data_IF_338300274411
#
_entry.id   IF_338300274411
#
_cell.length_a   1.000
_cell.length_b   1.000
_cell.length_c   1.000
_cell.angle_alpha   90.00
_cell.angle_beta   90.00
_cell.angle_gamma   90.00
#
_symmetry.space_group_name_H-M   'P 1'
#
loop_
_entity.id
_entity.type
_entity.pdbx_description
1 polymer ?
#
# COMPACT_ATOMS: atom_id res chain seq x y z
N UNK A 1 -38.62 -14.65 -5.10
CA UNK A 1 -36.75 -15.30 -5.31
C UNK A 1 -36.34 -14.90 -4.19
N UNK A 2 -36.23 -16.07 -3.46
CA UNK A 2 -35.05 -16.38 -2.24
C UNK A 2 -33.73 -15.77 -2.58
N UNK A 3 -33.09 -14.75 -1.75
CA UNK A 3 -32.00 -14.22 -2.31
C UNK A 3 -31.04 -15.23 -2.39
N UNK A 4 -30.16 -15.79 -3.06
CA UNK A 4 -28.71 -16.29 -2.85
C UNK A 4 -27.61 -15.94 -1.85
N UNK A 5 -27.35 -17.38 -1.62
CA UNK A 5 -26.63 -16.84 -0.29
C UNK A 5 -24.96 -16.77 -1.14
N UNK A 6 -24.54 -15.63 0.00
CA UNK A 6 -23.42 -15.04 -0.82
C UNK A 6 -21.59 -16.26 -1.24
N UNK A 7 -21.86 -17.78 -0.22
CA UNK A 7 -21.22 -18.93 -0.60
C UNK A 7 -21.67 -19.56 -2.10
N UNK A 8 -22.50 -19.73 -2.17
CA UNK A 8 -23.29 -19.88 -3.67
C UNK A 8 -22.95 -19.05 -4.71
N UNK A 9 -23.27 -17.96 -4.21
CA UNK A 9 -22.37 -17.22 -5.63
C UNK A 9 -20.99 -17.23 -6.17
N UNK A 10 -20.13 -17.49 -4.46
CA UNK A 10 -18.84 -17.45 -4.88
C UNK A 10 -18.53 -18.54 -5.45
N UNK A 11 -19.16 -19.78 -5.03
CA UNK A 11 -19.15 -21.17 -5.86
C UNK A 11 -19.22 -21.19 -7.04
N UNK A 12 -20.09 -19.77 -7.79
CA UNK A 12 -20.06 -19.56 -9.00
C UNK A 12 -19.03 -18.74 -9.65
N UNK A 13 -18.03 -18.58 -8.91
CA UNK A 13 -16.87 -17.89 -9.37
C UNK A 13 -16.14 -18.82 -10.82
N UNK A 14 -15.99 -20.16 -10.59
CA UNK A 14 -15.47 -21.10 -11.61
C UNK A 14 -16.48 -21.80 -12.22
N UNK A 15 -17.97 -21.28 -12.64
CA UNK A 15 -19.07 -21.64 -13.46
C UNK A 15 -18.79 -21.41 -15.38
N UNK A 16 -18.94 -22.44 -16.05
CA UNK A 16 -18.82 -22.24 -17.40
C UNK A 16 -19.48 -21.22 -18.23
N UNK A 17 -20.34 -20.45 -17.68
CA UNK A 17 -20.99 -19.31 -18.56
C UNK A 17 -20.68 -18.18 -17.56
N UNK A 18 -19.70 -17.17 -18.63
CA UNK A 18 -19.62 -15.81 -18.00
C UNK A 18 -20.24 -14.96 -17.17
N UNK A 19 -21.82 -15.13 -17.68
CA UNK A 19 -22.48 -13.90 -16.70
C UNK A 19 -22.71 -14.01 -15.63
N UNK A 20 -22.67 -15.79 -14.80
CA UNK A 20 -22.52 -16.17 -13.86
C UNK A 20 -21.20 -15.86 -13.15
N UNK A 21 -20.27 -15.98 -13.42
CA UNK A 21 -18.65 -15.41 -12.91
C UNK A 21 -18.67 -14.17 -12.54
N UNK A 22 -19.34 -13.00 -13.89
CA UNK A 22 -19.62 -12.16 -13.55
C UNK A 22 -20.22 -11.41 -12.69
N UNK A 23 -21.94 -12.17 -12.58
CA UNK A 23 -22.33 -11.48 -11.39
C UNK A 23 -21.77 -12.01 -10.21
N UNK A 24 -21.09 -13.33 -9.76
CA UNK A 24 -20.52 -13.91 -8.84
C UNK A 24 -19.39 -12.91 -8.31
N UNK A 25 -18.47 -12.33 -9.49
CA UNK A 25 -17.26 -11.58 -9.09
C UNK A 25 -18.01 -9.80 -8.63
N UNK A 26 -19.36 -9.52 -8.84
CA UNK A 26 -19.87 -8.52 -8.61
C UNK A 26 -20.53 -8.29 -7.07
N UNK A 27 -20.95 -9.56 -6.58
CA UNK A 27 -21.71 -10.07 -5.77
C UNK A 27 -20.02 -10.23 -4.10
N UNK A 28 -18.91 -10.53 -4.75
CA UNK A 28 -18.01 -10.65 -3.79
C UNK A 28 -17.42 -9.22 -3.43
N UNK A 29 -17.86 -8.43 -4.64
CA UNK A 29 -16.99 -6.99 -4.21
C UNK A 29 -18.07 -5.89 -3.72
N UNK A 30 -19.45 -6.69 -3.67
CA UNK A 30 -20.44 -5.32 -3.10
C UNK A 30 -20.48 -6.48 -1.53
N UNK A 31 -20.30 -7.79 -1.35
CA UNK A 31 -20.76 -8.36 -0.33
C UNK A 31 -19.66 -8.18 1.03
N UNK A 32 -18.89 -7.16 1.05
CA UNK A 32 -18.27 -6.57 2.45
C UNK A 32 -17.49 -7.59 3.25
N UNK A 33 -17.79 -7.65 4.25
CA UNK A 33 -17.24 -8.26 5.36
C UNK A 33 -17.87 -9.89 5.19
N UNK A 34 -18.66 -10.09 4.82
CA UNK A 34 -19.41 -11.59 4.63
C UNK A 34 -18.86 -12.34 3.01
N UNK A 35 -18.87 -11.53 2.17
CA UNK A 35 -17.97 -11.46 0.91
C UNK A 35 -16.40 -12.43 1.42
N UNK A 36 -16.17 -11.46 1.93
CA UNK A 36 -14.34 -11.93 2.47
C UNK A 36 -14.19 -13.05 3.34
N UNK A 37 -15.24 -13.34 4.25
CA UNK A 37 -15.71 -14.78 4.91
C UNK A 37 -15.78 -15.54 4.17
N UNK A 38 -17.03 -15.92 3.28
CA UNK A 38 -17.47 -16.76 2.25
C UNK A 38 -16.25 -17.18 1.25
N UNK A 39 -15.21 -16.11 0.63
CA UNK A 39 -13.91 -16.36 0.25
C UNK A 39 -12.66 -17.24 0.79
N UNK A 40 -12.88 -16.91 1.89
CA UNK A 40 -11.80 -17.70 2.91
C UNK A 40 -12.43 -19.02 3.19
N UNK A 41 -13.29 -19.15 3.48
CA UNK A 41 -13.95 -20.09 3.43
C UNK A 41 -13.89 -21.40 1.95
N UNK A 42 -13.77 -20.44 0.81
CA UNK A 42 -13.57 -21.04 -0.33
C UNK A 42 -11.97 -21.44 -0.85
N UNK A 43 -11.15 -20.75 0.08
CA UNK A 43 -9.99 -21.09 -0.05
C UNK A 43 -9.17 -22.69 0.76
N UNK A 44 -10.05 -23.04 1.72
CA UNK A 44 -10.25 -23.95 2.88
C UNK A 44 -10.65 -24.88 2.19
N UNK A 45 -12.34 -25.18 1.67
CA UNK A 45 -12.82 -25.66 1.35
C UNK A 45 -13.36 -26.26 -0.70
N UNK A 46 -12.20 -25.22 -1.28
CA UNK A 46 -12.48 -25.17 -2.50
C UNK A 46 -12.04 -26.30 -3.25
N UNK A 47 -12.29 -26.34 -4.89
CA UNK A 47 -11.89 -26.78 -5.81
C UNK A 47 -10.47 -26.08 -5.88
N UNK A 48 -9.25 -26.40 -6.19
CA UNK A 48 -7.85 -25.78 -7.47
C UNK A 48 -8.73 -24.82 -7.74
N UNK A 49 -9.05 -24.82 -8.76
CA UNK A 49 -9.93 -23.81 -9.53
C UNK A 49 -10.60 -22.56 -8.60
N UNK A 50 -11.98 -23.12 -7.66
CA UNK A 50 -12.00 -22.04 -6.57
C UNK A 50 -11.12 -21.57 -5.65
N UNK A 51 -10.47 -22.14 -5.46
CA UNK A 51 -9.18 -21.84 -4.84
C UNK A 51 -8.35 -20.72 -4.80
N UNK A 52 -7.90 -21.06 -6.82
CA UNK A 52 -7.32 -19.59 -7.39
C UNK A 52 -8.14 -18.45 -7.54
N UNK A 53 -9.33 -18.60 -7.68
CA UNK A 53 -10.38 -17.42 -8.44
C UNK A 53 -10.79 -16.68 -6.84
N UNK A 54 -11.04 -17.44 -5.98
CA UNK A 54 -10.89 -16.80 -4.39
C UNK A 54 -10.16 -16.14 -4.07
N UNK A 55 -8.69 -16.64 -3.97
CA UNK A 55 -7.50 -15.62 -3.93
C UNK A 55 -7.31 -14.77 -5.03
N UNK A 56 -7.52 -14.36 -6.04
CA UNK A 56 -7.60 -13.63 -6.75
C UNK A 56 -8.55 -11.89 -6.16
N UNK A 57 -10.23 -12.63 -5.91
CA UNK A 57 -11.34 -11.69 -5.35
C UNK A 57 -10.77 -11.03 -4.10
N UNK A 58 -10.15 -12.10 -3.07
CA UNK A 58 -9.38 -11.01 -1.79
C UNK A 58 -8.44 -10.40 -1.91
N UNK A 59 -7.46 -10.67 -2.91
CA UNK A 59 -6.26 -9.63 -3.46
C UNK A 59 -7.15 -8.22 -4.09
N UNK A 60 -8.36 -8.49 -4.63
CA UNK A 60 -9.13 -7.54 -5.25
C UNK A 60 -9.65 -6.66 -4.72
N UNK A 61 -10.22 -7.01 -3.47
CA UNK A 61 -11.01 -6.39 -2.26
C UNK A 61 -9.76 -6.13 -1.27
N UNK A 62 -8.54 -6.17 -1.40
CA UNK A 62 -7.71 -5.63 -0.69
C UNK A 62 -7.67 -5.73 0.73
N UNK A 63 -8.67 -6.84 1.37
CA UNK A 63 -9.09 -7.07 2.94
C UNK A 63 -8.11 -7.48 3.76
N UNK A 64 -7.30 -7.04 5.01
CA UNK A 64 -6.37 -7.87 5.34
C UNK A 64 -6.80 -9.40 6.57
N UNK A 65 -8.31 -9.11 6.54
CA UNK A 65 -8.40 -10.66 7.06
C UNK A 65 -8.27 -12.22 5.93
N UNK A 66 -7.85 -11.14 4.88
CA UNK A 66 -7.49 -12.40 3.68
C UNK A 66 -5.75 -13.17 3.68
N UNK A 67 -5.36 -12.15 4.53
CA UNK A 67 -3.45 -12.61 4.46
C UNK A 67 -3.48 -13.59 5.15
N UNK A 68 -3.20 -14.39 6.35
CA UNK A 68 -3.63 -15.32 6.90
C UNK A 68 -3.90 -16.74 5.77
N UNK A 69 -4.94 -16.82 5.36
CA UNK A 69 -5.65 -17.69 4.65
C UNK A 69 -5.02 -17.47 3.33
N UNK A 70 -4.73 -16.70 2.55
CA UNK A 70 -3.73 -17.09 1.65
C UNK A 70 -1.89 -17.15 1.77
N UNK A 71 -1.60 -16.79 2.73
CA UNK A 71 -0.41 -17.44 2.98
C UNK A 71 -0.60 -19.29 3.55
N UNK A 72 -1.64 -19.61 4.09
CA UNK A 72 -2.03 -21.22 3.64
C UNK A 72 -1.98 -21.71 2.57
N UNK A 73 -2.24 -21.10 1.42
CA UNK A 73 -2.31 -21.56 0.13
C UNK A 73 -1.24 -21.86 -0.42
N UNK A 74 0.60 -21.21 0.10
CA UNK A 74 1.83 -21.93 -0.52
C UNK A 74 1.87 -23.29 -0.04
N UNK A 75 1.08 -23.78 0.82
CA UNK A 75 1.42 -25.11 1.02
C UNK A 75 0.83 -25.99 0.07
N UNK A 76 -0.60 -25.71 -0.99
CA UNK A 76 -1.23 -26.66 -1.59
C UNK A 76 -0.30 -27.30 -2.49
N UNK A 77 -1.00 -28.75 -2.81
CA UNK A 77 -0.53 -29.75 -3.99
C UNK A 77 -0.72 -29.01 -4.86
N UNK A 78 -1.18 -27.89 -5.29
CA UNK A 78 -1.49 -27.50 -7.13
C UNK A 78 -0.70 -26.44 -6.89
N UNK A 79 0.32 -26.47 -7.68
CA UNK A 79 0.97 -25.22 -8.46
C UNK A 79 0.58 -24.06 -8.75
N UNK A 80 -0.63 -24.16 -9.50
CA UNK A 80 -1.15 -23.00 -9.55
C UNK A 80 -2.22 -22.44 -8.49
N UNK A 81 -2.47 -23.32 -7.25
CA UNK A 81 -3.13 -22.80 -6.15
C UNK A 81 -1.96 -21.45 -5.27
N UNK A 82 -1.31 -22.55 -5.19
CA UNK A 82 0.35 -21.62 -4.56
C UNK A 82 1.00 -20.69 -5.20
N UNK A 83 0.67 -20.57 -6.83
CA UNK A 83 0.94 -19.54 -7.40
C UNK A 83 -0.32 -18.61 -7.27
N UNK A 84 -1.21 -18.71 -6.92
CA UNK A 84 -2.10 -17.51 -7.04
C UNK A 84 -2.18 -16.89 -5.78
N UNK A 85 -2.12 -17.88 -4.84
CA UNK A 85 -1.86 -17.53 -3.14
C UNK A 85 -0.42 -16.53 -3.25
N UNK A 86 0.46 -16.75 -3.79
CA UNK A 86 1.47 -15.60 -3.74
C UNK A 86 1.07 -14.73 -4.33
N UNK A 87 0.62 -14.62 -5.90
CA UNK A 87 0.17 -13.65 -6.52
C UNK A 87 -0.61 -12.30 -5.44
N UNK A 88 -1.88 -13.14 -4.79
CA UNK A 88 -2.85 -12.06 -4.23
C UNK A 88 -1.76 -11.70 -2.99
N UNK A 89 -0.94 -12.27 -2.29
CA UNK A 89 -0.49 -11.56 -1.03
C UNK A 89 0.57 -10.63 -1.76
N UNK A 90 1.26 -10.85 -2.74
CA UNK A 90 2.11 -9.32 -3.25
C UNK A 90 1.45 -8.44 -4.07
N UNK A 91 0.01 -8.71 -4.70
CA UNK A 91 -1.14 -7.27 -4.52
C UNK A 91 -1.52 -6.82 -3.45
N UNK A 92 -1.43 -7.69 -2.68
CA UNK A 92 -1.81 -7.13 -1.25
C UNK A 92 -1.31 -6.47 -0.39
N UNK A 93 0.26 -6.63 -0.80
CA UNK A 93 1.36 -6.02 0.21
C UNK A 93 1.23 -4.93 1.20
N UNK A 94 0.45 -4.23 0.58
CA UNK A 94 0.87 -3.06 1.69
C UNK A 94 -0.80 -2.66 2.54
N UNK A 95 -1.63 -3.50 2.58
CA UNK A 95 -2.62 -3.70 3.17
C UNK A 95 -2.39 -4.89 4.77
N UNK A 96 -1.30 -5.93 4.68
CA UNK A 96 -1.31 -7.07 4.85
C UNK A 96 -0.84 -6.45 6.58
N UNK A 97 -1.39 -7.06 7.30
CA UNK A 97 -0.89 -6.99 8.91
C UNK A 97 0.14 -7.64 9.22
N UNK A 98 0.79 -7.46 10.55
CA UNK A 98 1.57 -7.99 11.39
C UNK A 98 1.54 -9.21 11.14
N UNK A 99 0.39 -9.57 11.49
CA UNK A 99 0.07 -11.20 11.61
C UNK A 99 0.18 -12.14 10.30
N UNK A 100 -0.05 -11.69 9.62
CA UNK A 100 0.40 -11.83 7.91
C UNK A 100 1.88 -12.03 8.28
N UNK A 101 2.53 -11.12 8.32
CA UNK A 101 3.98 -11.14 7.83
C UNK A 101 4.74 -12.54 8.81
N UNK A 102 4.12 -12.36 10.71
CA UNK A 102 4.76 -13.47 11.26
C UNK A 102 4.11 -14.95 10.89
N UNK A 103 3.01 -15.24 9.88
CA UNK A 103 2.80 -16.47 9.47
C UNK A 103 3.62 -16.97 8.26
N UNK A 104 4.04 -15.79 7.58
CA UNK A 104 5.30 -15.71 6.41
C UNK A 104 6.58 -15.78 7.23
N UNK A 105 7.35 -15.17 8.20
CA UNK A 105 8.20 -15.22 8.98
C UNK A 105 8.17 -16.80 9.89
N UNK A 106 7.25 -17.20 9.91
CA UNK A 106 7.17 -18.82 10.49
C UNK A 106 7.76 -19.62 9.18
N UNK A 107 6.73 -19.13 8.35
CA UNK A 107 6.63 -20.15 7.00
C UNK A 107 8.21 -20.13 6.21
N UNK A 108 9.29 -19.30 6.33
CA UNK A 108 10.28 -19.00 5.80
C UNK A 108 11.20 -19.95 6.72
N UNK A 109 11.09 -19.82 8.15
CA UNK A 109 11.61 -20.81 8.96
C UNK A 109 11.75 -22.23 8.99
N UNK A 110 10.19 -22.80 8.80
CA UNK A 110 9.90 -24.19 9.38
C UNK A 110 9.86 -25.15 8.27
N UNK A 111 9.69 -24.91 6.85
CA UNK A 111 9.61 -24.67 5.50
C UNK A 111 10.55 -25.61 5.38
N UNK A 112 10.50 -27.07 4.70
CA UNK A 112 11.52 -27.89 4.25
C UNK A 112 11.84 -27.59 2.86
N UNK A 113 10.58 -27.02 1.90
CA UNK A 113 10.33 -26.77 0.72
C UNK A 113 10.71 -25.53 0.59
N UNK A 114 11.61 -25.87 -0.78
CA UNK A 114 12.89 -24.56 -0.90
C UNK A 114 12.15 -23.12 -1.76
N UNK A 115 11.27 -23.90 -2.86
CA UNK A 115 10.36 -23.00 -2.91
C UNK A 115 9.76 -22.08 -2.18
N UNK A 116 8.39 -22.87 -1.30
CA UNK A 116 8.08 -21.74 -0.58
C UNK A 116 8.70 -20.92 0.38
N UNK A 117 9.74 -21.27 0.77
CA UNK A 117 11.09 -20.59 1.94
C UNK A 117 11.11 -19.41 0.46
N UNK A 118 11.71 -19.64 -0.51
CA UNK A 118 12.18 -18.26 -1.49
C UNK A 118 10.99 -17.27 -1.47
N UNK A 119 9.19 -17.87 -2.06
CA UNK A 119 8.01 -17.16 -1.92
C UNK A 119 7.72 -16.24 -0.15
N UNK A 120 8.21 -17.26 0.35
CA UNK A 120 7.66 -16.06 1.70
C UNK A 120 9.00 -14.99 2.01
N UNK A 121 10.17 -15.22 1.52
CA UNK A 121 11.10 -14.30 1.10
C UNK A 121 10.76 -13.09 0.77
N UNK A 122 10.47 -13.43 -0.56
CA UNK A 122 10.17 -12.48 -1.51
C UNK A 122 8.84 -11.60 -0.90
N UNK A 123 8.01 -12.11 -0.10
CA UNK A 123 6.84 -11.79 0.41
C UNK A 123 6.82 -11.09 1.39
N UNK A 124 7.94 -11.36 2.28
CA UNK A 124 8.65 -10.32 3.79
C UNK A 124 9.46 -8.70 3.58
N UNK A 125 9.98 -9.28 1.54
CA UNK A 125 10.77 -7.88 0.98
C UNK A 125 9.87 -6.70 1.17
N UNK A 126 8.38 -7.03 0.67
CA UNK A 126 7.39 -6.22 0.07
C UNK A 126 6.61 -5.49 1.17
N UNK A 127 6.80 -6.40 2.13
CA UNK A 127 5.63 -6.45 3.10
C UNK A 127 6.12 -5.40 3.88
N UNK A 128 5.57 -4.41 4.58
CA UNK A 128 5.55 -3.06 5.55
C UNK A 128 5.69 -3.52 6.92
N UNK A 129 4.76 -4.53 7.24
CA UNK A 129 5.05 -4.97 8.87
C UNK A 129 5.57 -6.12 8.92
N UNK A 130 6.75 -6.47 8.31
CA UNK A 130 7.81 -7.97 8.18
C UNK A 130 8.60 -7.48 9.12
N UNK A 131 8.73 -6.16 9.64
CA UNK A 131 10.22 -5.79 10.78
C UNK A 131 9.93 -6.67 11.65
N UNK A 132 9.08 -6.06 13.01
CA UNK A 132 8.28 -7.03 14.20
C UNK A 132 8.60 -8.54 14.22
N UNK A 133 7.78 -9.30 13.06
CA UNK A 133 8.14 -10.53 13.64
C UNK A 133 9.52 -11.19 13.17
N UNK A 134 10.37 -10.17 11.69
CA UNK A 134 11.51 -10.74 11.38
C UNK A 134 12.78 -10.17 12.90
N UNK A 135 12.40 -9.61 13.71
CA UNK A 135 13.27 -8.90 14.97
C UNK A 135 12.80 -9.84 16.10
N UNK A 136 11.82 -10.35 16.33
CA UNK A 136 11.63 -11.66 16.96
C UNK A 136 12.24 -12.63 16.70
N UNK A 137 12.19 -13.11 15.30
CA UNK A 137 12.91 -14.33 14.63
C UNK A 137 14.48 -14.04 14.59
N UNK A 138 14.64 -13.00 15.10
CA UNK A 138 16.13 -12.72 15.09
C UNK A 138 16.70 -12.69 16.61
N UNK A 139 15.80 -12.67 17.42
CA UNK A 139 15.84 -13.53 18.89
C UNK A 139 15.88 -14.51 18.98
N UNK A 140 15.30 -15.10 18.20
CA UNK A 140 15.45 -16.68 18.63
C UNK A 140 16.27 -17.61 19.16
N UNK A 141 16.32 -18.70 19.53
CA UNK A 141 17.24 -19.42 20.01
C UNK A 141 18.39 -20.57 19.26
N UNK A 142 17.50 -20.50 18.38
CA UNK A 142 18.24 -21.31 17.19
C UNK A 142 19.00 -20.79 16.19
N UNK A 143 20.36 -20.49 16.06
CA UNK A 143 21.28 -19.74 15.34
C UNK A 143 20.58 -20.13 13.53
N UNK A 144 19.88 -21.08 13.49
CA UNK A 144 19.82 -20.53 11.76
C UNK A 144 18.58 -19.83 11.74
N UNK A 145 17.50 -19.99 12.37
CA UNK A 145 16.70 -18.63 12.51
C UNK A 145 17.18 -17.36 12.68
N UNK A 146 17.89 -17.05 13.63
CA UNK A 146 18.83 -15.91 13.54
C UNK A 146 19.67 -15.10 12.44
N UNK A 147 19.94 -16.46 11.82
CA UNK A 147 20.96 -15.87 10.55
C UNK A 147 19.45 -15.45 9.24
N UNK A 148 18.53 -16.41 9.31
CA UNK A 148 17.72 -15.92 8.20
C UNK A 148 17.18 -14.74 8.50
N UNK A 149 16.60 -14.61 9.73
CA UNK A 149 16.00 -12.86 10.14
C UNK A 149 17.26 -11.64 9.78
N UNK A 150 18.61 -11.81 10.45
CA UNK A 150 19.19 -10.60 10.16
C UNK A 150 19.94 -10.49 8.41
N UNK A 151 19.60 -12.02 8.04
CA UNK A 151 19.97 -11.88 6.24
C UNK A 151 18.51 -10.54 5.17
N UNK A 152 17.49 -11.29 6.25
CA UNK A 152 16.49 -10.97 5.81
C UNK A 152 16.02 -9.21 6.00
N UNK A 153 16.80 -9.07 7.37
CA UNK A 153 16.75 -7.45 7.89
C UNK A 153 17.98 -6.73 7.14
N UNK A 154 18.81 -7.42 6.66
CA UNK A 154 20.01 -6.45 6.24
C UNK A 154 19.43 -6.02 4.98
N UNK A 155 18.62 -6.77 3.95
CA UNK A 155 18.11 -6.73 2.70
C UNK A 155 17.14 -5.91 3.19
N UNK A 156 16.06 -5.79 3.81
CA UNK A 156 15.22 -4.56 4.11
C UNK A 156 15.73 -3.21 4.19
N UNK A 157 17.03 -2.76 5.67
CA UNK A 157 17.47 -1.96 5.67
C UNK A 157 16.80 -1.13 6.19
N UNK A 158 15.47 -1.35 7.03
CA UNK A 158 14.75 -1.00 7.87
C UNK A 158 15.70 -0.08 9.48
N UNK A 159 15.35 1.16 9.31
CA UNK A 159 15.99 2.02 10.80
C UNK A 159 15.32 0.67 12.20
N UNK A 160 13.93 0.64 11.73
CA UNK A 160 13.38 0.00 12.98
C UNK A 160 13.88 -1.31 13.68
N UNK A 161 14.74 -1.96 12.79
CA UNK A 161 15.76 -2.87 13.14
C UNK A 161 16.86 -2.64 14.03
N UNK A 162 17.09 -1.62 13.65
CA UNK A 162 18.33 -1.06 14.40
C UNK A 162 18.82 -1.84 16.31
N UNK A 163 17.69 -1.53 17.35
CA UNK A 163 17.74 -2.10 18.40
C UNK A 163 17.96 -3.57 18.54
N UNK A 164 17.57 -3.97 17.54
CA UNK A 164 17.01 -5.61 17.42
C UNK A 164 18.56 -6.10 17.15
N UNK A 165 19.39 -5.28 15.87
CA UNK A 165 20.76 -5.58 15.72
C UNK A 165 21.56 -5.11 17.39
N UNK A 166 21.36 -4.25 17.67
CA UNK A 166 22.20 -3.94 19.02
C UNK A 166 21.95 -4.86 20.25
N UNK A 167 20.61 -5.51 20.33
CA UNK A 167 20.84 -6.84 21.10
C UNK A 167 21.77 -8.31 20.82
N UNK A 168 21.35 -8.22 19.42
CA UNK A 168 22.15 -9.40 18.64
C UNK A 168 23.18 -9.21 18.49
N UNK A 169 24.24 -8.56 18.91
CA UNK A 169 25.54 -7.80 18.88
C UNK A 169 26.21 -9.30 20.04
N UNK A 170 25.71 -9.78 20.74
CA UNK A 170 25.97 -10.69 21.40
C UNK A 170 26.25 -11.66 21.40
N UNK A 171 25.62 -12.23 19.75
CA UNK A 171 25.30 -13.59 19.69
C UNK A 171 26.21 -13.88 18.40
N UNK A 172 27.21 -14.69 18.62
CA UNK A 172 28.15 -15.27 17.56
C UNK A 172 27.91 -15.62 16.31
N UNK A 173 26.18 -16.01 16.04
CA UNK A 173 25.75 -16.10 14.72
C UNK A 173 25.46 -15.20 13.66
N UNK A 174 25.15 -14.34 14.61
CA UNK A 174 24.50 -12.63 13.65
C UNK A 174 25.48 -11.58 13.54
N UNK A 175 26.73 -11.68 14.84
CA UNK A 175 27.50 -11.00 14.78
C UNK A 175 27.96 -9.86 13.89
N UNK A 176 28.17 -10.22 12.71
CA UNK A 176 28.96 -10.01 11.64
C UNK A 176 27.72 -8.96 10.74
N UNK A 177 26.64 -9.92 11.08
CA UNK A 177 25.58 -8.85 10.10
C UNK A 177 25.37 -8.04 10.44
N UNK A 178 24.67 -8.24 12.29
CA UNK A 178 24.66 -6.60 13.15
C UNK A 178 25.52 -5.59 13.00
N UNK A 179 26.70 -5.92 12.96
CA UNK A 179 27.45 -4.56 12.76
C UNK A 179 27.56 -3.99 11.30
N UNK A 180 27.76 -5.04 10.37
CA UNK A 180 27.39 -4.44 9.25
C UNK A 180 26.32 -3.57 9.14
N UNK A 181 25.35 -4.47 9.10
CA UNK A 181 23.93 -3.79 8.87
C UNK A 181 23.52 -2.48 9.61
N UNK A 182 23.93 -1.98 10.65
CA UNK A 182 24.42 -0.83 11.78
C UNK A 182 25.03 0.15 11.20
N UNK A 183 26.33 -0.10 10.54
CA UNK A 183 26.94 0.64 9.92
C UNK A 183 26.37 1.19 8.50
N UNK A 184 25.38 0.34 7.42
CA UNK A 184 24.74 0.81 6.36
C UNK A 184 23.52 2.00 6.90
N UNK A 185 22.57 1.56 8.27
CA UNK A 185 22.06 2.35 8.76
C UNK A 185 22.78 3.91 8.46
N UNK A 186 22.99 3.40 9.81
CA UNK A 186 24.41 5.05 10.35
C UNK A 186 24.47 5.78 9.17
N UNK A 187 25.20 5.00 8.14
CA UNK A 187 25.53 5.93 6.93
C UNK A 187 24.13 6.55 6.20
N UNK A 188 23.11 5.94 5.73
CA UNK A 188 22.04 6.05 6.09
C UNK A 188 21.17 7.88 6.38
N UNK A 189 21.05 7.54 7.50
CA UNK A 189 20.85 8.71 8.23
C UNK A 189 21.48 9.37 8.16
N UNK A 190 23.02 9.59 8.10
CA UNK A 190 24.41 10.35 8.34
C UNK A 190 23.90 11.53 6.77
N UNK A 191 23.88 10.62 5.53
CA UNK A 191 23.87 11.14 4.35
C UNK A 191 22.33 12.02 3.98
N UNK A 192 21.38 11.76 4.92
CA UNK A 192 19.64 12.31 5.07
C UNK A 192 19.91 13.28 5.54
N UNK A 193 20.78 13.56 7.09
CA UNK A 193 21.23 14.61 8.18
C UNK A 193 21.72 15.50 7.42
N UNK A 194 22.77 15.65 6.20
CA UNK A 194 23.80 16.08 5.48
C UNK A 194 23.19 16.74 4.72
N UNK A 195 22.43 16.58 4.01
CA UNK A 195 21.65 16.48 2.96
C UNK A 195 20.71 18.02 3.08
N UNK A 196 19.81 17.53 4.13
CA UNK A 196 18.40 18.28 4.98
C UNK A 196 19.20 20.08 5.91
N UNK A 197 20.32 19.63 6.26
CA UNK A 197 21.52 20.37 6.94
C UNK A 197 21.72 21.47 5.74
N UNK A 198 22.29 20.73 4.66
CA UNK A 198 22.75 21.84 3.63
C UNK A 198 21.66 22.49 3.29
N UNK A 199 20.46 22.25 3.16
CA UNK A 199 19.25 23.09 2.65
C UNK A 199 19.01 23.99 3.87
N UNK A 200 18.99 23.80 5.06
CA UNK A 200 18.91 25.10 5.99
C UNK A 200 19.82 25.85 6.15
N UNK A 201 21.06 25.14 5.79
CA UNK A 201 22.44 26.51 5.77
C UNK A 201 22.38 27.43 4.41
N UNK A 202 21.14 27.43 3.59
CA UNK A 202 20.71 28.40 2.40
C UNK A 202 20.22 29.71 2.99
N UNK A 203 20.60 30.64 2.81
CA UNK A 203 20.12 31.73 3.20
C UNK A 203 18.75 32.71 2.33
N UNK A 204 19.12 32.25 0.90
CA UNK A 204 18.76 33.06 -0.36
C UNK A 204 17.24 32.40 -0.47
N UNK A 205 16.13 32.48 -0.19
CA UNK A 205 14.83 31.69 -0.47
C UNK A 205 14.39 30.98 -1.92
N UNK A 206 14.95 31.87 -2.99
CA UNK A 206 15.07 31.55 -4.21
C UNK A 206 15.75 30.42 -4.15
N UNK A 207 16.93 30.14 -3.73
CA UNK A 207 18.37 29.36 -3.99
C UNK A 207 17.36 28.22 -3.31
N UNK A 208 16.89 28.13 -1.97
CA UNK A 208 16.63 26.79 -1.06
C UNK A 208 15.35 26.15 -1.89
N UNK A 209 14.72 27.27 -2.84
CA UNK A 209 13.31 26.36 -3.16
C UNK A 209 14.20 25.01 -4.62
N UNK A 210 15.30 25.92 -5.20
CA UNK A 210 15.59 25.30 -6.02
C UNK A 210 16.90 24.08 -5.63
N UNK A 211 17.47 24.44 -4.40
CA UNK A 211 17.88 23.49 -3.42
C UNK A 211 17.08 21.96 -2.92
N UNK A 212 15.55 22.55 -2.80
CA UNK A 212 14.78 21.85 -2.39
C UNK A 212 14.47 20.52 -3.58
N UNK A 213 14.39 20.88 -4.73
CA UNK A 213 14.38 19.51 -5.76
C UNK A 213 15.75 18.77 -5.74
N UNK A 214 16.72 19.65 -5.84
CA UNK A 214 18.19 18.57 -5.70
C UNK A 214 17.88 17.80 -4.45
N UNK A 215 17.66 18.48 -3.23
CA UNK A 215 17.81 17.55 -2.30
C UNK A 215 16.75 16.09 -2.55
N UNK A 216 15.27 16.22 -2.94
CA UNK A 216 14.37 15.26 -3.29
C UNK A 216 14.79 14.55 -4.09
N UNK A 217 15.44 14.73 -5.29
CA UNK A 217 16.42 14.24 -6.19
C UNK A 217 17.56 13.16 -5.83
N UNK A 218 18.47 13.56 -4.56
CA UNK A 218 19.72 13.38 -4.16
C UNK A 218 19.55 12.08 -3.27
N UNK A 219 18.15 12.12 -2.52
CA UNK A 219 18.03 11.11 -1.59
C UNK A 219 16.52 10.19 -1.68
N UNK A 220 16.16 10.28 -3.09
CA UNK A 220 14.90 9.75 -3.50
C UNK A 220 15.48 7.68 -4.23
N UNK A 221 17.16 7.95 -4.49
CA UNK A 221 17.52 7.00 -4.77
C UNK A 221 17.46 5.83 -3.56
N UNK A 222 17.75 6.33 -2.21
CA UNK A 222 17.59 5.49 -0.89
C UNK A 222 16.43 4.57 -0.75
N UNK A 223 15.33 5.03 -1.51
CA UNK A 223 13.57 4.50 -1.45
C UNK A 223 13.17 4.04 0.52
N UNK A 224 13.44 2.67 0.43
CA UNK A 224 12.33 2.47 1.65
C UNK A 224 12.73 2.39 3.19
N UNK A 225 14.57 2.33 2.87
CA UNK A 225 14.76 2.45 3.98
C UNK A 225 15.38 4.05 4.76
N UNK A 226 15.21 4.83 3.88
CA UNK A 226 14.89 6.57 4.82
C UNK A 226 13.07 6.88 5.08
N UNK A 227 12.38 6.07 4.82
CA UNK A 227 11.05 5.96 5.06
C UNK A 227 11.12 6.80 6.79
N UNK A 228 11.18 5.93 7.84
CA UNK A 228 11.27 6.18 9.41
C UNK A 228 11.92 7.74 9.51
N UNK A 229 13.25 7.86 8.71
CA UNK A 229 13.85 9.09 8.99
C UNK A 229 13.34 10.25 8.42
N UNK A 230 12.56 9.55 7.02
CA UNK A 230 11.96 11.21 6.51
C UNK A 230 10.27 11.20 7.34
N UNK A 231 9.96 10.33 7.86
CA UNK A 231 8.97 10.85 8.69
C UNK A 231 9.63 11.67 9.60
N UNK A 232 10.00 11.36 10.84
CA UNK A 232 10.72 12.56 11.56
C UNK A 232 10.62 13.64 11.14
N UNK A 233 11.37 13.77 9.80
CA UNK A 233 11.32 15.09 9.50
C UNK A 233 10.15 15.87 8.79
N UNK A 234 9.13 15.18 8.89
CA UNK A 234 7.90 16.06 8.39
C UNK A 234 7.65 17.01 9.91
N UNK A 235 8.19 16.19 10.81
CA UNK A 235 8.78 17.63 12.52
C UNK A 235 9.09 18.56 12.20
N UNK A 236 9.76 18.57 11.40
CA UNK A 236 11.02 19.73 11.29
C UNK A 236 10.67 21.15 11.19
N UNK A 237 11.47 21.84 11.90
CA UNK A 237 10.78 23.20 12.36
C UNK A 237 10.97 24.50 10.86
N UNK A 238 11.43 23.98 10.23
CA UNK A 238 11.53 24.47 8.47
C UNK A 238 10.71 24.22 7.77
N UNK A 239 10.23 24.77 7.20
CA UNK A 239 8.87 24.03 6.04
C UNK A 239 9.07 23.47 4.95
N UNK A 240 10.48 23.97 4.82
CA UNK A 240 10.83 24.08 3.35
C UNK A 240 11.59 22.12 3.51
N UNK A 241 12.18 21.81 4.51
CA UNK A 241 12.93 20.56 5.19
C UNK A 241 11.24 19.28 4.52
N UNK A 242 10.37 20.05 6.01
CA UNK A 242 8.99 19.43 6.02
C UNK A 242 8.25 19.09 4.45
N UNK A 243 8.64 20.18 3.41
CA UNK A 243 7.68 20.01 1.74
C UNK A 243 8.80 18.91 1.13
N UNK A 244 10.37 19.27 1.37
CA UNK A 244 11.32 17.64 1.00
C UNK A 244 11.01 16.82 1.43
N UNK A 245 10.49 16.26 2.75
CA UNK A 245 10.68 15.14 2.89
C UNK A 245 9.17 14.65 2.49
N UNK A 246 7.94 15.33 2.40
CA UNK A 246 6.54 15.18 1.85
C UNK A 246 6.96 14.93 0.62
N UNK A 247 7.36 15.21 -0.16
CA UNK A 247 7.42 14.94 -2.14
C UNK A 247 8.13 13.75 -1.80
N UNK A 248 9.51 13.37 -1.14
CA UNK A 248 10.14 12.27 -1.04
C UNK A 248 9.44 10.98 -0.59
N UNK A 249 8.39 11.22 0.33
CA UNK A 249 7.60 10.44 1.31
C UNK A 249 6.42 9.67 0.03
N UNK A 250 6.09 10.80 -0.50
CA UNK A 250 4.91 10.61 -1.64
C UNK A 250 5.90 9.58 -2.67
N UNK A 251 6.94 9.97 -3.07
CA UNK A 251 7.52 9.58 -4.57
C UNK A 251 7.89 7.85 -4.07
N UNK A 252 8.57 7.80 -2.99
CA UNK A 252 8.74 6.56 -2.44
C UNK A 252 7.19 5.83 -2.01
N UNK A 253 6.32 6.07 -2.10
CA UNK A 253 5.07 5.44 -2.16
C UNK A 253 4.68 4.26 -0.86
N UNK A 254 6.15 4.39 0.18
CA UNK A 254 5.53 3.79 1.33
C UNK A 254 4.14 3.65 2.11
N UNK A 255 3.24 2.62 2.48
CA UNK A 255 1.89 3.16 3.17
C UNK A 255 2.08 3.55 4.48
N UNK A 256 3.39 3.69 5.61
CA UNK A 256 3.89 3.76 6.54
C UNK A 256 4.03 5.50 6.15
N UNK A 257 4.16 6.15 5.15
CA UNK A 257 3.71 7.77 5.43
C UNK A 257 2.28 8.26 5.31
N UNK A 258 1.23 7.57 4.99
CA UNK A 258 -0.09 8.00 5.36
C UNK A 258 -0.40 8.48 6.26
N UNK A 259 -0.30 8.31 7.25
CA UNK A 259 -0.45 8.20 8.91
C UNK A 259 -0.02 9.87 8.96
N UNK A 260 1.49 9.78 8.97
CA UNK A 260 2.24 10.73 8.99
C UNK A 260 1.61 11.93 8.17
N UNK A 261 1.74 12.06 7.15
CA UNK A 261 0.76 13.09 5.80
C UNK A 261 -0.04 13.53 6.16
N UNK A 262 -1.13 12.74 6.39
CA UNK A 262 -2.41 13.35 6.89
C UNK A 262 -2.40 14.07 8.12
N UNK A 263 -1.70 13.73 9.20
CA UNK A 263 -1.39 14.76 9.86
C UNK A 263 -0.83 15.94 9.86
N UNK A 264 0.16 15.96 8.91
CA UNK A 264 0.91 17.34 8.21
C UNK A 264 -0.51 18.11 7.33
N UNK A 265 -1.34 17.21 6.57
CA UNK A 265 -2.26 17.79 5.79
C UNK A 265 -3.25 18.72 7.07
N UNK A 266 -3.26 18.14 7.94
CA UNK A 266 -4.64 18.70 8.87
C UNK A 266 -3.91 20.04 10.07
N UNK A 267 -2.66 19.93 10.17
CA UNK A 267 -2.29 20.56 11.55
C UNK A 267 -1.36 21.85 10.88
N UNK A 268 -0.26 21.90 9.49
CA UNK A 268 0.69 22.43 9.49
C UNK A 268 -0.07 23.52 8.64
N UNK A 269 0.88 24.53 9.30
CA UNK A 269 0.77 26.17 9.29
C UNK A 269 0.76 26.72 7.67
N UNK A 270 2.22 25.67 7.06
CA UNK A 270 2.24 25.89 6.07
C UNK A 270 1.91 25.72 4.49
N UNK A 271 1.40 26.20 3.61
CA UNK A 271 -0.03 25.83 2.86
C UNK A 271 1.30 24.81 1.85
N UNK A 272 1.96 24.75 1.57
CA UNK A 272 2.96 24.28 0.16
C UNK A 272 3.30 22.82 0.99
N UNK A 273 3.55 22.72 2.17
CA UNK A 273 3.75 21.65 2.87
C UNK A 273 2.39 20.69 2.64
N UNK A 274 0.78 21.67 3.30
CA UNK A 274 -0.60 20.92 2.77
C UNK A 274 -0.45 20.05 1.32
N UNK A 275 -0.12 21.05 0.53
CA UNK A 275 -0.34 21.03 -1.01
C UNK A 275 0.62 19.70 -1.09
N UNK A 276 1.89 19.72 -0.39
CA UNK A 276 2.69 18.27 -0.92
C UNK A 276 2.20 16.97 -0.36
N UNK A 277 2.02 17.02 0.94
CA UNK A 277 1.16 16.25 1.79
C UNK A 277 -0.17 15.32 0.91
N UNK A 278 -0.92 16.00 0.59
CA UNK A 278 -2.25 15.91 -0.33
C UNK A 278 -1.48 15.38 -1.48
N UNK A 279 -0.53 15.69 -2.41
CA UNK A 279 -0.48 15.03 -3.39
C UNK A 279 0.76 13.83 -3.12
N UNK A 280 1.38 13.74 -2.12
CA UNK A 280 2.25 12.56 -1.69
C UNK A 280 1.24 11.22 -0.97
N UNK A 281 -0.15 11.37 -1.09
CA UNK A 281 -0.77 11.02 -0.50
C UNK A 281 -1.38 10.24 -1.42
N UNK A 282 -2.38 10.92 -2.46
CA UNK A 282 -2.20 10.93 -4.14
C UNK A 282 -1.50 9.71 -4.60
N UNK A 283 0.10 9.95 -4.70
CA UNK A 283 1.11 9.13 -4.93
C UNK A 283 0.66 7.84 -4.05
N UNK A 284 0.92 7.86 -2.85
CA UNK A 284 0.37 6.89 -2.58
C UNK A 284 -0.55 5.87 -2.70
N UNK A 285 -1.71 6.39 -3.13
CA UNK A 285 -3.34 5.84 -3.82
C UNK A 285 -3.81 4.86 -2.50
N UNK A 286 -3.53 5.28 -1.16
CA UNK A 286 -4.14 4.65 -0.55
C UNK A 286 -5.77 5.44 -0.06
N UNK A 287 -6.36 4.58 0.24
CA UNK A 287 -8.17 4.87 0.34
C UNK A 287 -8.32 5.55 2.14
N UNK A 288 -7.90 5.39 2.82
CA UNK A 288 -7.41 5.77 4.38
C UNK A 288 -7.85 7.24 4.33
N UNK A 289 -7.19 8.49 3.55
CA UNK A 289 -7.57 10.00 3.29
C UNK A 289 -8.58 10.44 2.94
N UNK A 290 -9.30 9.57 1.91
CA UNK A 290 -10.77 9.94 0.94
C UNK A 290 -11.32 10.93 1.93
N UNK A 291 -11.99 10.69 3.28
CA UNK A 291 -12.85 11.86 4.08
C UNK A 291 -11.92 13.21 3.76
N UNK A 292 -10.65 13.38 3.87
CA UNK A 292 -9.76 14.23 3.73
C UNK A 292 -9.62 15.45 2.81
N UNK A 293 -9.51 14.26 1.43
CA UNK A 293 -9.70 14.81 0.25
C UNK A 293 -11.07 15.45 -0.26
N UNK A 294 -12.30 14.97 0.83
CA UNK A 294 -13.40 15.65 0.17
C UNK A 294 -14.06 16.74 1.28
N UNK A 295 -12.66 16.57 1.82
CA UNK A 295 -13.27 17.84 2.72
C UNK A 295 -12.14 18.87 2.18
N UNK A 296 -11.53 18.72 1.42
CA UNK A 296 -10.43 19.80 0.93
C UNK A 296 -11.01 20.43 -0.18
N UNK A 297 -11.89 19.75 -0.95
CA UNK A 297 -12.57 20.28 -2.05
C UNK A 297 -13.00 21.48 -1.94
N UNK A 298 -13.23 22.33 -0.98
CA UNK A 298 -13.65 23.53 -0.80
C UNK A 298 -12.85 24.44 -0.46
N UNK A 299 -11.77 24.21 -0.51
CA UNK A 299 -10.41 24.94 -0.19
C UNK A 299 -9.62 25.43 -1.40
N UNK A 300 -9.55 26.25 -1.56
CA UNK A 300 -9.13 26.60 -3.16
C UNK A 300 -7.58 26.29 -3.67
N UNK A 301 -6.80 26.44 -2.85
CA UNK A 301 -5.07 25.92 -2.65
C UNK A 301 -5.46 24.52 -3.17
N UNK A 302 -6.12 23.48 -2.49
CA UNK A 302 -6.00 22.09 -2.44
C UNK A 302 -6.82 21.40 -3.04
N UNK A 303 -7.91 22.02 -3.83
CA UNK A 303 -9.22 21.51 -4.48
C UNK A 303 -8.50 20.57 -5.46
N UNK A 304 -7.84 21.29 -7.00
CA UNK A 304 -7.34 20.35 -7.45
C UNK A 304 -6.64 19.25 -7.54
N UNK A 305 -5.65 19.36 -6.50
CA UNK A 305 -4.90 18.19 -5.43
C UNK A 305 -6.02 16.88 -5.07
N UNK A 306 -6.76 17.72 -4.58
CA UNK A 306 -7.49 16.84 -3.64
C UNK A 306 -8.53 15.83 -4.67
N UNK A 307 -8.84 16.63 -5.78
CA UNK A 307 -9.61 15.60 -6.93
C UNK A 307 -8.87 14.85 -7.47
N UNK A 308 -7.48 15.07 -8.00
CA UNK A 308 -6.63 14.34 -8.27
C UNK A 308 -6.28 13.28 -7.43
N UNK A 309 -6.14 13.57 -6.10
CA UNK A 309 -5.69 12.32 -5.37
C UNK A 309 -6.92 11.43 -5.35
N UNK A 310 -7.89 11.55 -4.99
CA UNK A 310 -9.32 10.97 -5.14
C UNK A 310 -9.27 9.87 -6.65
N UNK A 311 -8.62 11.02 -7.40
CA UNK A 311 -8.91 9.83 -8.68
C UNK A 311 -7.92 8.63 -8.57
N UNK A 312 -7.02 8.86 -8.20
CA UNK A 312 -6.02 7.75 -7.38
C UNK A 312 -5.77 6.79 -6.42
N UNK A 313 -7.20 6.74 -6.05
CA UNK A 313 -7.46 5.86 -4.74
C UNK A 313 -7.59 4.50 -5.48
N UNK A 314 -7.02 4.02 -4.77
CA UNK A 314 -7.00 2.42 -5.33
C UNK A 314 -8.71 1.47 -4.94
N UNK A 315 -8.90 1.85 -3.93
CA UNK A 315 -10.13 1.60 -3.52
C UNK A 315 -11.45 2.39 -3.91
N UNK A 316 -11.60 2.49 -4.96
CA UNK A 316 -12.44 3.39 -5.18
C UNK A 316 -14.14 3.21 -4.86
N UNK A 317 -14.92 2.32 -4.06
CA UNK A 317 -15.59 2.17 -3.37
C UNK A 317 -16.05 2.97 -1.99
N UNK A 318 -14.65 3.24 -1.07
CA UNK A 318 -14.84 3.87 -0.29
C UNK A 318 -15.27 5.07 -0.92
N UNK A 319 -15.42 5.19 -2.35
CA UNK A 319 -15.65 6.80 -2.64
C UNK A 319 -17.40 7.28 -2.92
N UNK A 320 -18.28 5.55 -2.71
CA UNK A 320 -19.62 5.49 -3.14
C UNK A 320 -20.61 6.07 -2.29
N UNK A 321 -20.19 6.95 -0.96
CA UNK A 321 -21.37 7.62 -0.62
C UNK A 321 -21.15 8.71 -0.93
N UNK A 322 -19.86 9.23 -1.73
CA UNK A 322 -19.96 10.88 -2.52
C UNK A 322 -20.31 10.86 -4.28
N UNK A 323 -20.77 9.74 -4.26
CA UNK A 323 -21.32 9.86 -6.10
C UNK A 323 -22.04 11.23 -6.65
N UNK A 324 -23.28 11.40 -5.97
CA UNK A 324 -23.62 12.38 -6.00
C UNK A 324 -22.94 13.84 -6.30
N UNK A 325 -21.93 14.08 -5.24
CA UNK A 325 -20.97 15.17 -5.48
C UNK A 325 -20.15 14.90 -6.58
N UNK A 326 -19.45 14.00 -7.04
CA UNK A 326 -18.58 13.84 -8.13
C UNK A 326 -19.27 13.95 -9.91
N UNK A 327 -20.99 13.73 -9.71
CA UNK A 327 -21.62 13.69 -10.73
C UNK A 327 -21.82 15.16 -10.77
N UNK A 328 -22.36 16.16 -10.05
CA UNK A 328 -22.13 17.34 -10.05
C UNK A 328 -21.35 18.10 -10.17
N UNK A 329 -19.71 17.44 -9.95
CA UNK A 329 -18.55 18.17 -10.30
C UNK A 329 -18.14 17.86 -11.52
N UNK A 330 -18.92 17.15 -12.46
CA UNK A 330 -18.62 16.91 -13.62
C UNK A 330 -18.37 17.96 -14.79
N UNK A 331 -19.47 18.71 -14.23
CA UNK A 331 -19.95 20.25 -14.78
C UNK A 331 -19.23 21.19 -14.09
N UNK A 332 -17.73 21.15 -13.37
CA UNK A 332 -17.41 22.46 -12.54
C UNK A 332 -16.99 23.45 -13.84
N UNK A 333 -16.78 24.32 -13.49
CA UNK A 333 -15.64 25.77 -14.14
C UNK A 333 -14.05 25.31 -14.20
N UNK A 334 -13.55 24.48 -13.22
CA UNK A 334 -12.02 24.34 -13.56
C UNK A 334 -12.01 22.65 -14.17
N UNK A 335 -11.62 22.68 -15.07
CA UNK A 335 -11.35 21.61 -16.56
C UNK A 335 -10.67 20.47 -15.69
N UNK A 336 -9.85 20.42 -14.36
CA UNK A 336 -9.36 19.22 -13.72
C UNK A 336 -9.97 18.64 -13.14
N UNK A 337 -11.00 19.55 -12.27
CA UNK A 337 -11.93 19.20 -11.27
C UNK A 337 -12.84 18.84 -11.93
N UNK A 338 -13.25 18.94 -12.87
CA UNK A 338 -14.25 17.95 -13.89
C UNK A 338 -13.55 16.76 -14.44
N UNK A 339 -12.54 17.10 -15.16
CA UNK A 339 -12.03 15.62 -15.74
C UNK A 339 -12.03 14.61 -14.72
N UNK A 340 -11.34 15.09 -13.23
CA UNK A 340 -11.07 13.89 -11.88
C UNK A 340 -12.97 13.52 -11.44
N UNK A 341 -13.71 14.05 -11.26
CA UNK A 341 -15.41 13.81 -11.23
C UNK A 341 -15.58 13.07 -12.02
N UNK A 342 -15.34 12.96 -13.40
CA UNK A 342 -15.79 12.44 -14.36
C UNK A 342 -15.19 10.85 -14.58
N UNK A 343 -13.52 10.79 -13.85
CA UNK A 343 -12.79 9.95 -13.59
C UNK A 343 -13.66 9.48 -12.76
N UNK A 344 -13.47 9.45 -11.26
CA UNK A 344 -14.17 8.98 -10.52
C UNK A 344 -16.24 8.20 -10.53
N UNK A 345 -16.85 9.27 -11.26
CA UNK A 345 -17.84 8.55 -11.36
C UNK A 345 -17.96 7.82 -12.35
N UNK A 346 -16.89 7.35 -13.63
CA UNK A 346 -17.16 6.05 -14.61
C UNK A 346 -16.69 4.89 -13.41
N UNK A 347 -14.99 5.35 -12.48
CA UNK A 347 -15.26 4.05 -12.49
C UNK A 347 -16.10 3.19 -11.11
N UNK A 348 -16.58 4.47 -10.19
CA UNK A 348 -18.23 3.54 -9.77
C UNK A 348 -19.18 3.33 -10.61
N UNK A 349 -19.49 3.94 -11.93
CA UNK A 349 -20.13 3.54 -12.49
C UNK A 349 -20.46 2.06 -12.94
N UNK A 350 -18.78 1.58 -13.38
CA UNK A 350 -17.82 0.27 -13.98
C UNK A 350 -18.70 -0.85 -12.38
N UNK A 351 -18.39 -0.34 -11.38
CA UNK A 351 -18.89 -1.37 -10.05
C UNK A 351 -20.05 -1.25 -10.20
N UNK A 352 -20.90 -0.76 -10.63
CA UNK A 352 -22.49 -1.02 -10.39
C UNK A 352 -22.95 -1.70 -11.74
N UNK A 353 -22.27 -2.34 -13.12
CA UNK A 353 -21.98 -3.20 -13.95
C UNK A 353 -22.95 -2.62 -14.80
N UNK A 354 -22.94 -1.28 -14.87
CA UNK A 354 -23.68 -0.55 -15.65
C UNK A 354 -23.05 -0.50 -16.93
N UNK A 355 -22.66 -0.67 -17.86
CA UNK A 355 -21.93 -0.46 -18.83
C UNK A 355 -21.82 1.15 -19.30
N UNK A 356 -20.61 1.82 -19.65
CA UNK A 356 -20.20 3.19 -20.12
C UNK A 356 -21.07 3.76 -21.13
N UNK A 357 -21.85 4.62 -21.11
CA UNK A 357 -23.19 5.22 -21.65
C UNK A 357 -22.22 5.35 -23.39
N UNK A 358 -22.70 4.74 -24.26
CA UNK A 358 -22.85 5.11 -25.52
C UNK A 358 -23.96 6.11 -25.83
N UNK A 359 -23.38 7.34 -25.56
CA UNK A 359 -23.94 8.49 -26.10
C UNK A 359 -24.00 8.78 -27.40
N UNK A 360 -24.95 8.46 -27.92
CA UNK A 360 -24.75 8.74 -29.31
C UNK A 360 -24.81 9.53 -29.91
N UNK A 361 -23.62 9.81 -30.90
CA UNK A 361 -24.01 10.68 -32.26
C UNK A 361 -25.61 10.67 -32.73
N UNK A 362 -26.59 11.49 -32.19
CA UNK A 362 -27.30 11.52 -33.52
C UNK A 362 -26.61 12.31 -34.48
N UNK A 363 -26.43 12.00 -35.63
CA UNK A 363 -26.46 12.21 -37.06
C UNK A 363 -27.74 13.03 -37.22
N UNK A 364 -28.63 13.89 -37.35
CA UNK A 364 -29.44 14.77 -37.52
C UNK A 364 -28.81 15.09 -39.42
N UNK A 365 -29.32 13.67 -40.11
CA UNK A 365 -29.10 13.78 -41.74
C UNK A 365 -30.54 14.03 -41.65
N UNK A 366 -31.49 15.36 -42.06
CA UNK A 366 -32.37 16.32 -42.88
C UNK A 366 -32.00 17.44 -43.40
#
# INVERSE_FOLDING_TARGET
>A
MAKESIETLVSELVHEEDWRRMRATAACVSGGPRAVQALIHALQTGSSALKAEAAAMLARMSDPQGGVPLVGLLHDEDEAVRKAGALALDHMAGVLDETTAAALTSLLYASQDEGIRVAASQLLGVIPNAIAPLCTMLAHEDPEAQIMAAEMLEHLLDPRSADSFINAMGQPAVREIAVRTLKKLSAIRERIDEVFDALRAIEELSEREEARMSTVINLLPIGRPSVEILIEYLEDDDWLVREAAADLLGKIGDVRAVEPLMQRLRVDKDTGVKELAMKSLGLIGDARPAQLYIEAIPIRPLRVYAMEALAKVKDVEVLRPYKELFDRLRTDRDGLVAYNSGLIADKLEALDGTPVGSQGGQDDDE
#
